data_IF_266341000053
#
_entry.id   IF_266341000053
#
_cell.length_a   1.000
_cell.length_b   1.000
_cell.length_c   1.000
_cell.angle_alpha   90.00
_cell.angle_beta   90.00
_cell.angle_gamma   90.00
#
_symmetry.space_group_name_H-M   'P 1'
#
loop_
_entity.id
_entity.type
_entity.pdbx_description
1 polymer ?
#
# COMPACT_ATOMS: atom_id res chain seq x y z
N UNK A 1 16.08 31.76 20.85
CA UNK A 1 16.90 30.59 21.03
C UNK A 1 16.62 30.29 22.63
N UNK A 2 15.72 28.98 22.94
CA UNK A 2 15.29 28.57 24.08
C UNK A 2 16.69 27.56 24.67
N UNK A 3 16.89 28.54 25.79
CA UNK A 3 18.45 28.12 26.65
C UNK A 3 17.27 26.36 27.20
N UNK A 4 18.28 25.53 25.91
CA UNK A 4 18.49 24.26 26.41
C UNK A 4 19.08 24.24 27.90
N UNK A 5 18.98 23.30 28.88
CA UNK A 5 19.46 23.09 30.13
C UNK A 5 20.22 21.84 30.01
N UNK A 6 20.27 21.17 28.88
CA UNK A 6 20.83 20.14 29.01
C UNK A 6 22.52 19.78 28.95
N UNK A 7 23.19 19.20 29.31
CA UNK A 7 24.69 19.14 28.71
C UNK A 7 24.78 18.87 27.35
N UNK A 8 25.90 20.21 26.99
CA UNK A 8 26.54 20.04 25.60
C UNK A 8 27.90 19.90 25.44
N UNK A 9 28.37 19.33 24.79
CA UNK A 9 29.42 18.71 24.58
C UNK A 9 30.50 19.59 23.70
N UNK A 10 31.70 20.07 24.19
CA UNK A 10 32.89 21.23 23.93
C UNK A 10 32.69 21.83 22.45
N UNK A 11 31.83 22.99 22.43
CA UNK A 11 31.68 23.29 20.96
C UNK A 11 30.42 22.85 20.36
N UNK A 12 29.35 22.43 20.81
CA UNK A 12 28.26 22.42 20.33
C UNK A 12 26.95 23.19 20.38
N UNK A 13 26.89 23.94 18.94
CA UNK A 13 25.61 24.72 19.42
C UNK A 13 24.62 24.43 20.09
N UNK A 14 24.36 23.11 19.74
CA UNK A 14 22.64 22.63 20.74
C UNK A 14 22.99 21.23 21.38
N UNK A 15 22.28 20.90 22.70
CA UNK A 15 22.34 19.74 23.50
C UNK A 15 22.15 18.54 22.08
N UNK A 16 22.55 17.29 22.31
CA UNK A 16 22.04 15.79 21.45
C UNK A 16 20.72 16.37 21.40
N UNK A 17 20.08 16.07 22.49
CA UNK A 17 18.44 16.00 22.17
C UNK A 17 17.40 17.41 21.13
N UNK A 18 18.08 18.46 21.57
CA UNK A 18 17.69 19.47 20.73
C UNK A 18 18.96 19.68 19.02
N UNK A 19 19.30 19.33 19.21
CA UNK A 19 20.25 18.96 17.79
C UNK A 19 19.08 17.81 16.73
N UNK A 20 19.03 16.83 17.64
CA UNK A 20 17.90 15.56 16.69
C UNK A 20 16.82 16.27 16.36
N UNK A 21 16.06 16.83 17.73
CA UNK A 21 14.88 17.76 16.99
C UNK A 21 14.93 18.82 16.17
N UNK A 22 16.13 19.01 16.11
CA UNK A 22 16.36 20.05 14.86
C UNK A 22 16.44 19.66 13.62
N UNK A 23 17.65 18.16 13.96
CA UNK A 23 17.62 17.58 12.18
C UNK A 23 16.14 16.56 11.86
N UNK A 24 15.31 16.35 13.00
CA UNK A 24 14.10 15.86 12.48
C UNK A 24 12.59 16.90 12.24
N UNK A 25 12.83 17.84 12.49
CA UNK A 25 12.01 19.05 12.26
C UNK A 25 12.73 20.15 10.90
N UNK A 26 13.80 20.29 10.59
CA UNK A 26 14.04 21.14 9.89
C UNK A 26 13.68 20.63 8.47
N UNK A 27 12.42 21.51 7.50
CA UNK A 27 12.48 21.23 6.02
C UNK A 27 14.12 20.47 5.12
N UNK A 28 15.16 21.75 5.26
CA UNK A 28 15.86 21.41 4.39
C UNK A 28 16.77 20.46 4.82
N UNK A 29 16.76 19.64 6.11
CA UNK A 29 17.78 18.65 6.36
C UNK A 29 16.95 17.34 5.71
N UNK A 30 15.78 17.69 6.37
CA UNK A 30 14.34 16.34 6.02
C UNK A 30 14.66 16.09 4.35
N UNK A 31 14.78 17.62 3.30
CA UNK A 31 14.56 17.62 2.02
C UNK A 31 16.06 16.60 1.29
N UNK A 32 17.24 16.83 1.96
CA UNK A 32 18.26 16.43 1.74
C UNK A 32 18.38 15.22 2.03
N UNK A 33 17.62 14.27 2.88
CA UNK A 33 17.48 13.15 3.41
C UNK A 33 16.62 12.15 2.51
N UNK A 34 15.78 12.79 2.52
CA UNK A 34 14.98 12.20 1.26
C UNK A 34 15.44 12.08 -0.35
N UNK A 35 16.27 12.71 -0.62
CA UNK A 35 17.02 12.99 -2.11
C UNK A 35 17.95 11.89 -2.61
N UNK A 36 18.86 11.58 -0.88
CA UNK A 36 19.77 11.03 -1.25
C UNK A 36 18.96 9.54 -0.53
N UNK A 37 17.97 9.42 0.06
CA UNK A 37 17.19 8.24 -0.39
C UNK A 37 16.72 7.64 -1.24
N UNK A 38 15.74 8.61 -2.24
CA UNK A 38 15.68 8.71 -3.64
C UNK A 38 16.89 8.24 -4.69
N UNK A 39 18.27 9.23 -4.50
CA UNK A 39 19.04 8.89 -5.42
C UNK A 39 19.67 7.13 -4.99
N UNK A 40 19.72 6.87 -3.91
CA UNK A 40 20.54 5.19 -3.01
C UNK A 40 19.26 4.27 -3.83
N UNK A 41 17.89 4.51 -3.97
CA UNK A 41 17.16 3.59 -4.42
C UNK A 41 17.03 3.79 -5.76
N UNK A 42 17.27 4.38 -6.36
CA UNK A 42 17.28 4.40 -7.91
C UNK A 42 18.40 3.76 -8.37
N UNK A 43 19.11 3.24 -7.91
CA UNK A 43 20.07 2.61 -8.12
C UNK A 43 20.20 0.88 -8.51
N UNK A 44 20.41 0.83 -9.55
CA UNK A 44 19.96 -0.49 -10.02
C UNK A 44 20.23 -1.85 -9.04
N UNK A 45 19.28 -3.04 -8.58
CA UNK A 45 19.64 -3.96 -8.09
C UNK A 45 19.52 -3.43 -6.34
N UNK A 46 19.71 -2.24 -6.02
CA UNK A 46 19.05 -2.07 -4.44
C UNK A 46 17.79 -2.45 -3.66
N UNK A 47 16.82 -2.38 -4.29
CA UNK A 47 15.69 -2.61 -4.44
C UNK A 47 15.42 -4.46 -4.13
N UNK A 48 16.32 -4.58 -5.03
CA UNK A 48 16.10 -6.31 -4.99
C UNK A 48 17.05 -6.31 -3.55
N UNK A 49 17.64 -6.34 -3.61
CA UNK A 49 19.01 -6.87 -2.67
C UNK A 49 18.29 -6.52 -1.33
N UNK A 50 17.20 -5.47 -1.13
CA UNK A 50 16.68 -4.77 0.23
C UNK A 50 15.71 -6.13 0.23
N UNK A 51 15.33 -6.02 -0.71
CA UNK A 51 13.92 -7.01 -0.76
C UNK A 51 14.39 -8.74 0.12
N UNK A 52 15.19 -9.09 -0.94
CA UNK A 52 16.13 -10.40 -0.70
C UNK A 52 16.23 -10.31 1.21
N UNK A 53 17.34 -9.13 1.81
CA UNK A 53 17.48 -9.12 2.98
C UNK A 53 16.42 -8.88 3.85
N UNK A 54 15.01 -8.60 3.41
CA UNK A 54 14.12 -8.55 4.40
C UNK A 54 13.28 -9.88 4.30
N UNK A 55 13.50 -10.64 3.31
CA UNK A 55 13.03 -11.94 3.18
C UNK A 55 13.68 -13.07 4.00
N UNK A 56 14.64 -12.94 3.77
CA UNK A 56 15.53 -13.98 4.79
C UNK A 56 15.50 -13.48 6.61
N UNK A 57 15.37 -12.33 6.79
CA UNK A 57 15.27 -11.88 7.98
C UNK A 57 13.99 -12.37 8.41
N UNK A 58 12.72 -12.24 7.89
CA UNK A 58 11.32 -12.18 8.04
C UNK A 58 10.99 -13.69 8.00
N UNK A 59 11.76 -14.82 6.93
CA UNK A 59 12.06 -15.98 7.33
C UNK A 59 12.67 -16.18 8.72
N UNK A 60 13.80 -16.14 8.95
CA UNK A 60 14.35 -16.62 10.38
C UNK A 60 13.29 -16.14 11.13
N UNK A 61 12.65 -14.32 11.27
CA UNK A 61 11.68 -14.70 12.42
C UNK A 61 10.41 -14.95 12.25
N UNK A 62 9.37 -15.25 11.38
CA UNK A 62 8.51 -16.17 11.23
C UNK A 62 8.70 -17.72 11.55
N UNK A 63 9.98 -18.40 11.88
CA UNK A 63 10.35 -19.20 11.97
C UNK A 63 9.86 -19.73 13.62
N UNK A 64 10.56 -18.81 14.59
CA UNK A 64 10.18 -18.90 15.85
C UNK A 64 8.85 -19.09 15.98
N UNK A 65 8.68 -20.16 17.18
CA UNK A 65 7.13 -20.23 17.84
C UNK A 65 6.96 -19.41 18.32
N UNK A 66 7.96 -18.55 19.46
CA UNK A 66 7.74 -17.25 20.28
C UNK A 66 6.91 -15.98 19.14
N UNK A 67 7.88 -15.74 18.10
CA UNK A 67 7.08 -14.99 16.80
C UNK A 67 5.73 -14.89 16.14
N UNK A 68 5.17 -16.49 16.16
CA UNK A 68 3.78 -17.01 15.82
C UNK A 68 3.06 -16.94 17.32
N UNK A 69 3.25 -17.32 18.23
CA UNK A 69 2.50 -16.77 19.76
C UNK A 69 2.10 -15.26 20.04
N UNK A 70 3.29 -14.39 19.34
CA UNK A 70 3.35 -12.89 19.94
C UNK A 70 2.08 -12.77 18.26
N UNK A 71 2.21 -13.07 17.36
CA UNK A 71 1.23 -12.50 15.93
C UNK A 71 -0.36 -13.14 16.41
N UNK A 72 -0.12 -14.46 16.92
CA UNK A 72 -1.67 -15.06 17.67
C UNK A 72 -2.05 -13.80 18.85
N UNK A 73 -1.47 -13.55 19.59
CA UNK A 73 -1.92 -12.82 20.44
C UNK A 73 -2.20 -10.92 20.04
N UNK A 74 -1.30 -10.71 19.28
CA UNK A 74 -1.70 -9.49 18.77
C UNK A 74 -2.61 -9.35 17.87
N UNK A 75 -3.22 -10.56 17.30
CA UNK A 75 -4.46 -10.65 16.36
C UNK A 75 -5.64 -10.83 17.11
N UNK A 76 -5.04 -11.37 18.72
CA UNK A 76 -6.66 -12.01 19.42
C UNK A 76 -6.61 -10.52 20.40
N UNK A 77 -5.59 -9.47 20.67
CA UNK A 77 -5.85 -7.70 20.35
C UNK A 77 -6.28 -6.98 20.00
N UNK A 78 -6.05 -7.13 18.60
CA UNK A 78 -6.64 -6.51 17.34
C UNK A 78 -8.48 -6.37 17.48
N UNK A 79 -8.65 -7.78 17.33
CA UNK A 79 -9.81 -8.31 17.80
C UNK A 79 -10.76 -7.11 18.94
N UNK A 80 -9.89 -7.44 19.73
CA UNK A 80 -10.77 -7.39 21.17
C UNK A 80 -10.92 -5.52 21.71
N UNK A 81 -9.93 -4.64 20.74
CA UNK A 81 -9.48 -3.29 20.92
C UNK A 81 -9.47 -2.63 20.11
N UNK A 82 -10.16 -3.35 18.73
CA UNK A 82 -10.15 -2.42 17.52
C UNK A 82 -11.03 -2.84 16.62
N UNK A 83 -11.24 -4.23 16.25
CA UNK A 83 -12.29 -4.58 15.40
C UNK A 83 -13.55 -4.84 15.83
N UNK A 84 -14.09 -5.38 17.36
CA UNK A 84 -15.07 -5.13 18.03
C UNK A 84 -15.61 -3.64 18.42
N UNK A 85 -14.95 -2.22 18.09
CA UNK A 85 -15.30 -1.82 18.56
C UNK A 85 -17.12 -1.02 17.76
N UNK A 86 -17.86 -0.58 18.51
CA UNK A 86 -19.03 -0.32 17.74
C UNK A 86 -18.72 1.05 16.64
N UNK A 87 -17.82 2.03 16.19
CA UNK A 87 -17.70 3.11 15.34
C UNK A 87 -17.44 1.98 14.48
N UNK A 88 -16.08 1.20 14.66
CA UNK A 88 -15.37 0.35 13.35
C UNK A 88 -16.31 -0.77 12.84
N UNK A 89 -17.41 -1.23 13.91
CA UNK A 89 -18.05 -2.19 12.98
C UNK A 89 -19.18 -1.62 12.54
N UNK A 90 -19.84 -0.37 12.60
CA UNK A 90 -21.00 0.39 12.33
C UNK A 90 -20.01 0.64 11.00
N UNK A 91 -18.98 1.62 10.86
CA UNK A 91 -18.27 1.93 9.58
C UNK A 91 -18.19 0.63 8.30
N UNK A 92 -17.96 -0.20 8.92
CA UNK A 92 -17.65 -1.62 8.14
C UNK A 92 -18.98 -2.36 7.65
N UNK A 93 -20.22 -2.47 8.25
CA UNK A 93 -21.17 -2.80 7.77
C UNK A 93 -22.10 -1.62 7.31
N UNK A 94 -21.84 -0.61 7.28
CA UNK A 94 -22.58 1.02 6.62
C UNK A 94 -22.78 0.48 5.27
N UNK A 95 -24.02 0.77 4.74
CA UNK A 95 -24.75 0.71 3.32
C UNK A 95 -23.29 1.46 2.16
N UNK A 96 -22.82 2.20 2.59
CA UNK A 96 -22.03 3.28 2.14
C UNK A 96 -20.69 2.27 1.66
N UNK A 97 -20.02 1.99 2.28
CA UNK A 97 -18.73 0.62 2.83
C UNK A 97 -18.79 -0.59 2.07
N UNK A 98 -20.46 -1.03 2.08
CA UNK A 98 -20.58 -2.13 1.46
C UNK A 98 -21.12 -2.19 0.13
N UNK A 99 -21.35 -0.93 -0.29
CA UNK A 99 -21.75 -0.10 -1.67
C UNK A 99 -20.47 -0.89 -2.57
N UNK A 100 -19.11 0.15 -1.67
CA UNK A 100 -18.08 1.00 -2.33
C UNK A 100 -17.13 -0.78 -2.49
N UNK A 101 -17.58 -2.02 -1.54
CA UNK A 101 -16.86 -3.27 -1.74
C UNK A 101 -17.74 -4.14 -2.91
N UNK A 102 -18.88 -3.83 -3.00
CA UNK A 102 -19.71 -5.12 -3.66
C UNK A 102 -18.97 -4.37 -5.38
N UNK A 103 -19.19 -3.08 -5.36
CA UNK A 103 -18.44 -2.16 -6.58
C UNK A 103 -17.25 -2.97 -7.27
N UNK A 104 -16.50 -2.63 -6.39
CA UNK A 104 -14.85 -3.15 -6.42
C UNK A 104 -15.25 -4.27 -6.95
N UNK A 105 -15.66 -5.22 -6.14
CA UNK A 105 -15.69 -6.88 -6.04
C UNK A 105 -16.45 -7.22 -7.84
N UNK A 106 -17.47 -6.47 -8.32
CA UNK A 106 -18.35 -6.39 -9.71
C UNK A 106 -17.57 -5.88 -10.80
N UNK A 107 -16.58 -4.91 -10.54
CA UNK A 107 -15.77 -4.87 -11.35
C UNK A 107 -14.16 -5.68 -11.90
N UNK A 108 -13.47 -6.26 -10.31
CA UNK A 108 -12.53 -6.89 -10.70
C UNK A 108 -13.30 -8.41 -11.08
N UNK A 109 -14.87 -8.59 -10.98
CA UNK A 109 -15.24 -10.17 -11.42
C UNK A 109 -15.47 -9.95 -12.84
N UNK A 110 -14.82 -11.22 -13.32
CA UNK A 110 -15.06 -11.14 -14.54
C UNK A 110 -16.32 -12.25 -15.51
N UNK A 111 -16.86 -12.45 -14.67
CA UNK A 111 -18.60 -13.21 -14.96
C UNK A 111 -19.23 -12.57 -16.26
N UNK A 112 -19.55 -11.49 -16.35
CA UNK A 112 -20.12 -10.28 -17.36
C UNK A 112 -19.04 -10.29 -18.78
N UNK A 113 -18.00 -10.39 -18.06
CA UNK A 113 -16.82 -10.68 -19.33
C UNK A 113 -17.08 -11.87 -20.71
N UNK A 114 -17.12 -11.48 -21.79
CA UNK A 114 -17.29 -13.20 -22.76
C UNK A 114 -15.68 -13.22 -22.81
N UNK A 115 -15.60 -14.79 -22.54
CA UNK A 115 -14.87 -15.78 -22.43
C UNK A 115 -13.62 -15.25 -23.17
N UNK A 116 -13.10 -14.78 -24.62
CA UNK A 116 -12.70 -14.60 -25.64
C UNK A 116 -11.76 -13.42 -25.17
N UNK A 117 -12.62 -12.17 -24.78
CA UNK A 117 -12.15 -11.13 -24.02
C UNK A 117 -11.40 -10.94 -22.87
N UNK A 118 -11.55 -11.68 -22.11
CA UNK A 118 -10.78 -11.84 -21.01
C UNK A 118 -9.27 -12.00 -20.93
N UNK A 119 -8.11 -11.90 -21.58
CA UNK A 119 -6.85 -11.69 -21.75
C UNK A 119 -6.72 -10.32 -22.20
N UNK A 120 -7.70 -9.54 -23.06
CA UNK A 120 -7.24 -8.18 -22.97
C UNK A 120 -7.87 -7.33 -22.41
N UNK A 121 -9.17 -7.70 -21.30
CA UNK A 121 -9.26 -6.63 -20.46
C UNK A 121 -8.19 -7.23 -19.14
N UNK A 122 -8.02 -8.52 -18.82
CA UNK A 122 -6.29 -8.79 -18.04
C UNK A 122 -5.39 -7.27 -18.58
N UNK A 123 -4.91 -7.54 -20.13
CA UNK A 123 -3.62 -6.43 -20.20
C UNK A 123 -3.97 -5.33 -19.92
N UNK A 124 -5.15 -4.60 -20.42
CA UNK A 124 -5.33 -3.66 -19.73
C UNK A 124 -5.72 -3.08 -18.97
N UNK A 125 -5.97 -3.52 -17.39
CA UNK A 125 -6.02 -3.48 -16.15
C UNK A 125 -4.27 -3.34 -15.73
N UNK A 126 -3.60 -4.58 -16.33
CA UNK A 126 -2.06 -5.21 -15.87
C UNK A 126 -1.19 -4.01 -16.49
N UNK A 127 -1.14 -4.16 -17.46
CA UNK A 127 -0.43 -3.17 -18.63
C UNK A 127 -0.08 -1.60 -18.90
N UNK A 128 -1.85 -1.79 -19.40
CA UNK A 128 -2.30 -0.47 -19.11
C UNK A 128 -2.45 0.27 -18.12
N UNK A 129 -2.45 -0.51 -16.90
CA UNK A 129 -3.14 0.22 -15.52
C UNK A 129 -4.02 1.22 -15.14
N UNK A 130 -5.01 1.05 -16.61
CA UNK A 130 -6.57 1.39 -16.57
C UNK A 130 -7.36 0.91 -15.52
N UNK A 131 -8.43 1.69 -14.71
CA UNK A 131 -9.29 1.39 -13.73
C UNK A 131 -9.98 0.17 -14.24
N UNK A 132 -9.97 -1.08 -13.49
CA UNK A 132 -10.81 -2.12 -13.75
C UNK A 132 -12.38 -2.07 -14.03
N UNK A 133 -13.23 -1.27 -13.69
CA UNK A 133 -14.36 -0.58 -14.31
C UNK A 133 -14.70 -0.28 -15.64
N UNK A 134 -13.71 0.58 -15.78
CA UNK A 134 -13.47 1.44 -17.11
C UNK A 134 -13.22 0.21 -18.31
N UNK A 135 -11.77 -0.60 -17.80
CA UNK A 135 -11.10 -1.82 -18.87
C UNK A 135 -12.38 -2.62 -18.80
N UNK A 136 -13.65 -2.51 -17.77
CA UNK A 136 -14.50 -3.53 -18.53
C UNK A 136 -15.80 -2.85 -19.27
N UNK A 137 -15.88 -1.37 -19.16
CA UNK A 137 -16.98 -1.17 -20.34
C UNK A 137 -16.63 -1.00 -21.26
N UNK A 138 -14.89 -0.77 -21.15
CA UNK A 138 -14.05 -1.18 -22.79
C UNK A 138 -14.66 -2.10 -23.76
N UNK A 139 -14.26 -3.43 -22.94
CA UNK A 139 -14.47 -4.86 -23.66
C UNK A 139 -16.05 -4.99 -24.08
N UNK A 140 -17.15 -4.26 -22.46
CA UNK A 140 -18.21 -4.63 -23.50
C UNK A 140 -18.67 -3.86 -24.56
N UNK A 141 -17.91 -2.84 -24.40
CA UNK A 141 -18.35 -1.68 -25.80
C UNK A 141 -18.25 -2.48 -27.14
N UNK A 142 -16.60 -2.74 -27.17
CA UNK A 142 -16.45 -3.58 -28.26
C UNK A 142 -17.20 -5.37 -28.86
N UNK A 143 -17.32 -5.68 -27.39
CA UNK A 143 -18.47 -7.09 -27.52
C UNK A 143 -19.69 -6.65 -28.28
N UNK A 144 -20.29 -5.26 -27.97
CA UNK A 144 -21.79 -5.03 -28.59
C UNK A 144 -21.53 -4.77 -30.36
N UNK A 145 -20.08 -3.73 -30.42
CA UNK A 145 -20.09 -3.31 -32.00
C UNK A 145 -19.43 -4.80 -32.87
N UNK A 146 -19.36 -5.76 -32.30
CA UNK A 146 -18.75 -7.36 -32.62
C UNK A 146 -19.77 -8.07 -32.79
N UNK A 147 -20.52 -7.70 -31.98
CA UNK A 147 -22.53 -8.47 -32.39
C UNK A 147 -23.01 -7.66 -33.26
N UNK A 148 -23.43 -6.44 -33.02
CA UNK A 148 -23.52 -5.49 -34.10
C UNK A 148 -23.64 -5.85 -35.78
N UNK A 149 -21.75 -5.63 -35.77
CA UNK A 149 -21.68 -5.78 -37.16
C UNK A 149 -21.93 -7.46 -37.53
N UNK A 150 -21.75 -8.33 -36.98
CA UNK A 150 -22.48 -9.82 -37.09
C UNK A 150 -23.70 -9.70 -37.72
N UNK A 151 -24.61 -9.18 -36.79
CA UNK A 151 -26.27 -9.20 -37.34
C UNK A 151 -26.03 -8.70 -38.56
N UNK A 152 -25.57 -7.54 -39.23
CA UNK A 152 -25.89 -6.44 -40.38
C UNK A 152 -25.00 -7.12 -41.51
N UNK A 153 -24.39 -8.43 -41.74
CA UNK A 153 -24.11 -8.72 -42.97
C UNK A 153 -24.66 -9.93 -42.97
#
# INVERSE_FOLDING_TARGET
MTDCTHPRSKGAVRCRSCAAKHMATDPEIKQRRCEGLRRYLAQPGTLLAKRETLRRTMEKVRATPEHQDWLREHGKRLYRDVLTRPDVVEKTLSPETNAKRSESIRSFRLRDIPHGLRTEYRHLVKVKRIPAAEAKQIILDQFKRQMGARTAG
#
